data_IF_931700163910
#
_entry.id   IF_931700163910
#
_cell.length_a   1.000
_cell.length_b   1.000
_cell.length_c   1.000
_cell.angle_alpha   90.00
_cell.angle_beta   90.00
_cell.angle_gamma   90.00
#
_symmetry.space_group_name_H-M   'P 1'
#
loop_
_entity.id
_entity.type
_entity.pdbx_description
1 polymer ?
#
# COMPACT_ATOMS: atom_id res chain seq x y z
N UNK A 1 4.36 -14.99 32.62
CA UNK A 1 5.46 -14.69 31.49
C UNK A 1 4.24 -15.12 30.48
N UNK A 2 3.79 -13.88 29.37
CA UNK A 2 2.73 -14.99 28.20
C UNK A 2 3.79 -14.68 27.35
N UNK A 3 4.51 -15.57 26.66
CA UNK A 3 5.06 -15.30 25.44
C UNK A 3 4.14 -15.13 24.15
N UNK A 4 4.01 -13.98 23.60
CA UNK A 4 3.36 -13.19 22.48
C UNK A 4 3.89 -14.31 22.08
N UNK A 5 3.12 -14.62 20.84
CA UNK A 5 3.95 -15.85 19.63
C UNK A 5 3.86 -15.09 19.13
N UNK A 6 5.34 -14.34 18.51
CA UNK A 6 5.93 -13.87 17.00
C UNK A 6 5.40 -14.77 15.54
N UNK A 7 3.76 -14.09 15.05
CA UNK A 7 3.59 -13.96 14.17
C UNK A 7 4.10 -13.61 12.92
N UNK A 8 3.51 -13.86 11.51
CA UNK A 8 4.12 -13.45 10.39
C UNK A 8 4.04 -11.52 10.56
N UNK A 9 3.07 -11.27 11.25
CA UNK A 9 3.00 -9.70 11.51
C UNK A 9 4.15 -8.80 11.99
N UNK A 10 5.27 -9.81 12.73
CA UNK A 10 6.36 -9.27 12.94
C UNK A 10 6.22 -9.04 14.46
N UNK A 11 7.14 -8.21 14.90
CA UNK A 11 7.38 -7.99 16.40
C UNK A 11 6.63 -6.76 17.08
N UNK A 12 5.89 -7.07 18.16
CA UNK A 12 4.82 -6.06 19.28
C UNK A 12 5.63 -4.65 19.07
N UNK A 13 6.89 -5.37 19.40
CA UNK A 13 7.64 -3.69 20.00
C UNK A 13 8.07 -2.62 18.29
N UNK A 14 8.16 -3.58 17.49
CA UNK A 14 8.74 -3.06 16.09
C UNK A 14 7.24 -2.64 15.16
N UNK A 15 6.55 -2.69 15.48
CA UNK A 15 5.16 -2.46 15.19
C UNK A 15 3.97 -0.82 16.32
N UNK A 16 5.32 -1.44 17.11
CA UNK A 16 4.54 0.05 18.35
C UNK A 16 5.75 1.12 17.60
N UNK A 17 6.94 0.93 17.61
CA UNK A 17 7.56 1.90 17.11
C UNK A 17 7.48 2.58 15.97
N UNK A 18 6.58 1.58 14.75
CA UNK A 18 6.61 2.15 13.58
C UNK A 18 5.07 2.92 13.65
N UNK A 19 3.87 2.35 14.43
CA UNK A 19 2.96 3.13 15.41
C UNK A 19 3.12 4.75 15.60
N UNK A 20 3.90 4.44 16.46
CA UNK A 20 4.91 5.75 17.08
C UNK A 20 4.98 6.79 15.80
N UNK A 21 5.70 6.36 15.00
CA UNK A 21 6.86 7.33 13.86
C UNK A 21 5.39 7.52 12.33
N UNK A 22 4.28 6.93 12.07
CA UNK A 22 3.28 7.03 11.38
C UNK A 22 2.35 8.37 11.80
N UNK A 23 1.96 8.12 13.11
CA UNK A 23 0.51 8.69 13.63
C UNK A 23 0.07 8.04 14.54
N UNK A 24 0.01 8.71 16.13
CA UNK A 24 -0.96 8.53 16.90
C UNK A 24 -2.24 7.93 16.84
N UNK A 25 -2.68 7.65 15.37
CA UNK A 25 -4.01 7.36 14.92
C UNK A 25 -3.94 5.53 14.53
N UNK A 26 -2.36 5.02 14.61
CA UNK A 26 -2.37 3.39 14.54
C UNK A 26 -2.70 2.31 15.24
N UNK A 27 -2.77 2.14 15.26
CA UNK A 27 -2.60 0.90 16.62
C UNK A 27 -1.02 -0.25 16.37
N UNK A 28 -0.09 -0.44 17.07
CA UNK A 28 0.35 -1.58 16.43
C UNK A 28 -0.64 -2.92 15.58
N UNK A 29 -1.29 -3.43 16.10
CA UNK A 29 -2.31 -4.16 15.74
C UNK A 29 -2.95 -4.12 13.45
N UNK A 30 -3.06 -2.87 13.35
CA UNK A 30 -3.62 -2.33 12.66
C UNK A 30 -1.51 -1.91 11.43
N UNK A 31 -1.08 -2.64 12.21
CA UNK A 31 0.67 -2.58 11.30
C UNK A 31 1.08 -3.82 10.85
N UNK A 32 1.31 -4.24 9.95
CA UNK A 32 1.91 -5.06 8.93
C UNK A 32 3.16 -5.18 8.39
N UNK A 33 4.23 -6.09 8.28
CA UNK A 33 5.62 -5.82 7.41
C UNK A 33 5.54 -6.35 6.09
N UNK A 34 5.69 -5.90 5.30
CA UNK A 34 6.21 -6.52 4.06
C UNK A 34 7.96 -6.76 3.78
N UNK A 35 7.98 -7.13 2.43
CA UNK A 35 9.18 -6.96 2.12
C UNK A 35 9.52 -5.82 0.80
N UNK A 36 9.19 -4.92 1.63
CA UNK A 36 9.29 -3.23 0.69
C UNK A 36 8.13 -3.05 -0.54
N UNK A 37 7.97 -2.03 -0.50
CA UNK A 37 6.96 -1.94 -1.44
C UNK A 37 6.36 -2.30 -2.40
N UNK A 38 7.38 -3.10 -3.19
CA UNK A 38 6.55 -3.89 -4.47
C UNK A 38 6.03 -4.66 -4.11
N UNK A 39 6.41 -5.70 -2.99
CA UNK A 39 5.77 -7.31 -2.41
C UNK A 39 3.72 -6.46 -1.63
N UNK A 40 4.52 -5.29 -0.98
CA UNK A 40 3.12 -5.11 -0.47
C UNK A 40 2.04 -4.74 -1.51
N UNK A 41 2.32 -3.83 -2.54
CA UNK A 41 1.46 -3.11 -3.67
C UNK A 41 0.53 -4.41 -4.03
N UNK A 42 1.51 -5.75 -3.87
CA UNK A 42 1.52 -7.12 -4.77
C UNK A 42 0.09 -7.91 -3.98
N UNK A 43 0.70 -7.92 -2.79
CA UNK A 43 -0.30 -8.50 -1.59
C UNK A 43 -1.68 -7.48 -1.27
N UNK A 44 -1.43 -6.50 -1.50
CA UNK A 44 -2.54 -5.83 -1.56
C UNK A 44 -3.73 -5.55 -2.57
N UNK A 45 -2.99 -5.84 -3.92
CA UNK A 45 -3.94 -6.03 -4.83
C UNK A 45 -4.76 -7.44 -4.28
N UNK A 46 -3.66 -8.73 -4.42
CA UNK A 46 -4.53 -9.79 -3.98
C UNK A 46 -5.31 -10.24 -3.16
N UNK A 47 -5.23 -9.10 -2.28
CA UNK A 47 -6.74 -9.25 -1.15
C UNK A 47 -7.57 -8.81 -1.59
N UNK A 48 -7.19 -7.51 -2.12
CA UNK A 48 -8.95 -6.35 -1.98
C UNK A 48 -9.36 -6.72 -3.63
N UNK A 49 -8.65 -7.38 -4.62
CA UNK A 49 -9.64 -8.23 -5.55
C UNK A 49 -9.94 -9.01 -6.27
N UNK A 50 -10.93 -9.19 -6.98
CA UNK A 50 -11.21 -10.37 -7.51
C UNK A 50 -10.75 -10.95 -8.57
N UNK A 51 -9.99 -11.61 -9.06
CA UNK A 51 -9.11 -12.26 -10.22
C UNK A 51 -10.48 -12.28 -11.11
N UNK A 52 -11.27 -12.99 -10.72
CA UNK A 52 -12.45 -13.62 -11.53
C UNK A 52 -13.61 -12.42 -12.34
N UNK A 53 -13.66 -11.84 -11.16
CA UNK A 53 -14.62 -10.23 -11.20
C UNK A 53 -14.06 -9.05 -12.44
N UNK A 54 -13.19 -9.01 -12.98
CA UNK A 54 -12.46 -7.95 -13.47
C UNK A 54 -12.48 -6.85 -12.67
N UNK A 55 -12.08 -6.72 -11.93
CA UNK A 55 -12.27 -5.70 -10.95
C UNK A 55 -11.05 -4.71 -11.79
N UNK A 56 -11.56 -3.09 -11.26
CA UNK A 56 -10.85 -1.90 -11.46
C UNK A 56 -9.80 -0.99 -10.40
N UNK A 57 -8.95 -0.61 -10.41
CA UNK A 57 -8.48 0.64 -9.81
C UNK A 57 -8.24 1.64 -10.36
N UNK A 58 -8.83 3.19 -10.09
CA UNK A 58 -8.78 3.87 -10.60
C UNK A 58 -7.21 4.46 -9.99
N UNK A 59 -6.47 5.16 -10.94
CA UNK A 59 -5.06 5.84 -10.63
C UNK A 59 -4.75 6.85 -11.47
N UNK A 60 -4.60 8.20 -10.00
CA UNK A 60 -4.84 9.54 -11.00
C UNK A 60 -3.29 9.98 -11.28
N UNK A 61 -3.40 9.98 -12.98
CA UNK A 61 -2.13 11.13 -13.05
C UNK A 61 -1.88 12.03 -12.81
N UNK A 62 -0.33 12.41 -12.97
CA UNK A 62 1.16 10.83 -12.78
C UNK A 62 1.09 10.36 -11.70
N UNK A 63 1.18 8.92 -11.87
CA UNK A 63 1.00 8.04 -10.84
C UNK A 63 2.94 7.54 -11.26
N UNK A 64 3.35 6.80 -9.72
CA UNK A 64 4.27 5.72 -10.03
C UNK A 64 4.52 4.37 -10.92
N UNK A 65 5.24 4.62 -12.02
CA UNK A 65 5.12 3.68 -13.16
C UNK A 65 5.19 2.50 -12.57
N UNK A 66 5.52 1.82 -11.94
CA UNK A 66 5.83 0.50 -11.33
C UNK A 66 4.77 -0.18 -10.77
N UNK A 67 3.17 0.66 -10.31
CA UNK A 67 2.07 0.32 -10.04
C UNK A 67 1.50 -0.98 -11.22
N UNK A 68 1.43 -0.49 -12.21
CA UNK A 68 1.34 -1.02 -13.63
C UNK A 68 1.54 -3.09 -13.80
N UNK A 69 2.98 -2.80 -12.96
CA UNK A 69 3.73 -4.20 -12.76
C UNK A 69 3.29 -5.06 -11.53
N UNK A 70 3.47 -4.05 -10.40
CA UNK A 70 3.23 -4.70 -9.02
C UNK A 70 1.89 -4.80 -8.92
N UNK A 71 0.70 -4.21 -9.25
CA UNK A 71 -0.84 -4.55 -9.30
C UNK A 71 -1.29 -5.71 -10.36
N UNK A 72 -1.31 -5.23 -11.25
CA UNK A 72 -1.91 -6.03 -12.78
C UNK A 72 -1.46 -7.86 -13.17
N UNK A 73 0.20 -7.92 -12.67
CA UNK A 73 0.64 -9.03 -12.79
C UNK A 73 0.03 -10.37 -12.24
N UNK A 74 -0.36 -10.18 -11.12
CA UNK A 74 -0.25 -11.37 -10.31
C UNK A 74 -1.74 -11.15 -9.99
N UNK A 75 -2.68 -10.43 -10.06
CA UNK A 75 -4.13 -9.82 -9.56
C UNK A 75 -4.82 -10.12 -10.67
N UNK A 76 -4.72 -9.72 -12.21
CA UNK A 76 -5.68 -9.67 -13.03
C UNK A 76 -6.31 -8.77 -13.31
N UNK A 77 -5.93 -7.23 -12.55
CA UNK A 77 -6.86 -6.27 -12.40
C UNK A 77 -6.81 -5.23 -13.56
N UNK A 78 -7.95 -4.48 -13.78
CA UNK A 78 -7.63 -3.20 -14.36
C UNK A 78 -7.43 -2.04 -14.07
N UNK A 79 -6.49 -1.48 -14.87
CA UNK A 79 -5.96 -0.38 -14.49
C UNK A 79 -6.38 0.75 -15.34
N UNK A 80 -7.21 1.66 -14.24
CA UNK A 80 -7.68 2.80 -15.26
C UNK A 80 -7.44 4.28 -14.41
N UNK A 81 -6.73 4.51 -15.93
CA UNK A 81 -5.90 5.78 -15.70
C UNK A 81 -7.14 7.08 -15.94
N UNK A 82 -6.60 8.12 -14.95
CA UNK A 82 -7.68 9.88 -14.49
C UNK A 82 -6.92 10.61 -14.53
N UNK A 83 -6.60 11.43 -15.63
CA UNK A 83 -6.15 12.61 -15.24
C UNK A 83 -6.46 13.65 -14.31
N UNK A 84 -5.48 14.43 -13.32
CA UNK A 84 -6.31 15.18 -12.19
C UNK A 84 -5.47 16.44 -12.20
N UNK A 85 -6.34 17.23 -13.28
CA UNK A 85 -5.35 18.58 -13.39
C UNK A 85 -3.78 18.73 -13.88
N UNK A 86 -2.95 19.56 -13.75
CA UNK A 86 -1.85 20.02 -14.46
C UNK A 86 -0.65 19.54 -13.70
N UNK A 87 -0.78 19.07 -12.15
CA UNK A 87 -0.20 19.32 -11.39
C UNK A 87 0.24 17.69 -10.68
N UNK A 88 2.04 17.46 -11.22
CA UNK A 88 2.42 16.01 -10.95
C UNK A 88 2.04 15.93 -9.15
N UNK A 89 2.00 14.50 -9.18
CA UNK A 89 2.33 13.80 -7.90
C UNK A 89 3.19 14.19 -7.00
N UNK A 90 4.59 14.44 -7.59
CA UNK A 90 5.64 14.75 -7.38
C UNK A 90 5.81 16.65 -7.04
N UNK A 91 4.84 17.24 -7.66
CA UNK A 91 5.73 18.35 -7.58
C UNK A 91 5.29 19.17 -6.13
N UNK A 92 6.23 19.73 -5.78
CA UNK A 92 6.54 20.36 -4.57
C UNK A 92 5.42 21.31 -5.04
N UNK A 93 4.25 21.49 -3.57
CA UNK A 93 3.56 22.85 -3.18
C UNK A 93 4.62 23.64 -3.02
N UNK A 94 5.14 24.86 -3.76
CA UNK A 94 5.12 26.02 -2.90
C UNK A 94 4.28 26.56 -2.26
N UNK A 95 4.76 26.66 -1.18
CA UNK A 95 4.16 27.50 -0.24
C UNK A 95 4.41 28.80 -0.71
N UNK A 96 3.40 29.77 -1.54
CA UNK A 96 3.64 31.14 -1.05
C UNK A 96 3.63 31.88 0.04
#
# INVERSE_FOLDING_TARGET
>A
MSCVREGYTGMVRSRGAMATQLDTHFNPEDITFAAGVSYLNEASALILFDPDQNDAIMLGRPVYGVFARNLAVEANINLEYVSFGDTDQSSQSTCG
#
